data_IF_845469782424
#
_entry.id   IF_845469782424
#
_cell.length_a   1.000
_cell.length_b   1.000
_cell.length_c   1.000
_cell.angle_alpha   90.00
_cell.angle_beta   90.00
_cell.angle_gamma   90.00
#
_symmetry.space_group_name_H-M   'P 1'
#
loop_
_entity.id
_entity.type
_entity.pdbx_description
1 polymer ?
#
# COMPACT_ATOMS: atom_id res chain seq x y z
N UNK A 1 28.37 -2.41 -38.43
CA UNK A 1 27.45 -2.91 -37.97
C UNK A 1 26.10 -2.43 -37.47
N UNK A 2 25.51 -1.65 -37.77
CA UNK A 2 24.19 -0.87 -37.45
C UNK A 2 22.79 -2.24 -37.71
N UNK A 3 22.83 -2.74 -36.20
CA UNK A 3 21.62 -3.80 -35.67
C UNK A 3 20.48 -3.11 -36.20
N UNK A 4 19.77 -4.02 -36.64
CA UNK A 4 17.98 -3.63 -36.96
C UNK A 4 17.44 -4.31 -35.94
N UNK A 5 16.30 -3.54 -35.72
CA UNK A 5 15.41 -3.96 -34.70
C UNK A 5 15.17 -5.82 -34.62
N UNK A 6 15.61 -6.39 -35.33
CA UNK A 6 15.54 -7.81 -35.69
C UNK A 6 16.64 -8.61 -34.65
N UNK A 7 17.90 -8.01 -34.50
CA UNK A 7 19.22 -7.79 -33.41
C UNK A 7 18.59 -8.06 -32.43
N UNK A 8 17.85 -8.16 -31.94
CA UNK A 8 17.67 -7.85 -30.47
C UNK A 8 18.45 -9.08 -29.72
N UNK A 9 19.26 -9.29 -28.74
CA UNK A 9 19.97 -10.52 -27.78
C UNK A 9 18.97 -10.48 -27.42
N UNK A 10 17.83 -9.66 -26.59
CA UNK A 10 17.15 -10.29 -25.11
C UNK A 10 16.67 -11.46 -25.58
N UNK A 11 16.32 -12.05 -24.90
CA UNK A 11 15.46 -13.62 -24.66
C UNK A 11 14.27 -13.20 -23.50
N UNK A 12 13.58 -13.78 -24.15
CA UNK A 12 12.42 -13.96 -23.38
C UNK A 12 12.37 -14.89 -21.99
N UNK A 13 11.83 -14.26 -21.22
CA UNK A 13 12.74 -14.71 -19.44
C UNK A 13 11.31 -14.77 -18.92
N UNK A 14 11.39 -16.11 -17.80
CA UNK A 14 10.43 -16.29 -16.86
C UNK A 14 10.48 -15.86 -15.93
N UNK A 15 10.41 -14.69 -14.88
CA UNK A 15 10.55 -14.98 -13.56
C UNK A 15 9.45 -15.63 -12.50
N UNK A 16 10.71 -16.59 -11.52
CA UNK A 16 9.78 -16.92 -10.66
C UNK A 16 10.59 -16.25 -9.45
N UNK A 17 9.38 -16.89 -8.18
CA UNK A 17 10.14 -15.91 -6.96
C UNK A 17 10.94 -17.26 -6.24
N UNK A 18 12.00 -17.35 -5.17
CA UNK A 18 12.79 -17.99 -4.24
C UNK A 18 13.04 -17.60 -3.29
N UNK A 19 13.08 -18.41 -2.17
CA UNK A 19 12.78 -17.90 -0.31
C UNK A 19 14.49 -17.03 -0.22
N UNK A 20 15.50 -17.38 -0.87
CA UNK A 20 16.94 -16.84 -0.45
C UNK A 20 17.43 -17.11 -1.86
N UNK A 21 18.21 -15.97 -1.76
CA UNK A 21 19.25 -15.99 -3.71
C UNK A 21 19.86 -17.55 -3.48
N UNK A 22 19.68 -17.74 -4.99
CA UNK A 22 20.22 -19.18 -5.39
C UNK A 22 19.52 -20.58 -4.63
N UNK A 23 18.17 -20.28 -3.83
CA UNK A 23 17.77 -20.78 -3.26
C UNK A 23 16.97 -21.86 -4.21
N UNK A 24 15.82 -22.42 -3.46
CA UNK A 24 15.00 -23.38 -4.26
C UNK A 24 13.52 -22.41 -4.58
N UNK A 25 12.29 -22.43 -5.66
CA UNK A 25 11.61 -22.23 -6.03
C UNK A 25 10.31 -22.10 -4.81
N UNK A 26 9.77 -21.19 -4.59
CA UNK A 26 8.64 -20.97 -3.68
C UNK A 26 7.87 -21.34 -4.07
N UNK A 27 7.33 -22.41 -3.79
CA UNK A 27 5.91 -22.93 -3.85
C UNK A 27 4.85 -22.41 -2.94
N UNK A 28 5.20 -22.77 -1.92
CA UNK A 28 4.60 -21.91 -0.50
C UNK A 28 5.75 -21.71 0.35
N UNK A 29 5.61 -20.42 1.46
CA UNK A 29 7.40 -20.17 2.24
C UNK A 29 6.20 -19.86 3.28
N UNK A 30 7.09 -20.13 4.30
CA UNK A 30 6.38 -19.58 5.68
C UNK A 30 6.87 -18.43 5.92
N UNK A 31 6.09 -17.20 6.08
CA UNK A 31 5.06 -17.36 7.18
C UNK A 31 3.42 -17.68 6.16
N UNK A 32 3.47 -18.00 4.90
CA UNK A 32 2.70 -18.09 4.14
C UNK A 32 1.89 -17.27 3.05
N UNK A 33 2.40 -17.66 1.72
CA UNK A 33 2.13 -16.93 0.42
C UNK A 33 2.45 -17.32 -0.75
N UNK A 34 2.08 -17.31 -1.92
CA UNK A 34 2.22 -17.04 -2.96
C UNK A 34 3.16 -16.76 -3.90
N UNK A 35 3.88 -16.71 -5.29
CA UNK A 35 4.53 -15.40 -6.10
C UNK A 35 3.59 -16.09 -7.00
N UNK A 36 3.00 -15.28 -8.14
CA UNK A 36 3.32 -15.60 -9.75
C UNK A 36 4.53 -15.64 -10.40
N UNK A 37 4.04 -16.17 -11.27
CA UNK A 37 5.07 -16.39 -12.33
C UNK A 37 4.97 -15.32 -13.09
N UNK A 38 5.58 -14.76 -13.78
CA UNK A 38 5.36 -13.74 -15.04
C UNK A 38 6.59 -14.08 -16.21
N UNK A 39 5.92 -14.14 -17.30
CA UNK A 39 6.51 -14.16 -18.41
C UNK A 39 6.94 -13.10 -18.83
N UNK A 40 8.18 -12.47 -19.20
CA UNK A 40 8.55 -11.58 -19.59
C UNK A 40 9.34 -11.85 -21.16
N UNK A 41 8.50 -11.02 -22.00
CA UNK A 41 8.97 -11.11 -23.84
C UNK A 41 10.09 -10.44 -24.01
N UNK A 42 10.48 -11.21 -25.06
CA UNK A 42 12.44 -10.26 -25.27
C UNK A 42 12.30 -9.06 -25.80
N UNK A 43 10.42 -8.98 -26.53
CA UNK A 43 10.41 -7.36 -27.10
C UNK A 43 10.15 -6.69 -25.49
N UNK A 44 10.10 -6.72 -24.74
CA UNK A 44 9.93 -5.92 -23.57
C UNK A 44 10.89 -5.34 -22.88
N UNK A 45 12.29 -5.86 -23.32
CA UNK A 45 13.62 -5.20 -23.26
C UNK A 45 13.83 -4.08 -24.41
N UNK A 46 14.56 -3.57 -23.74
CA UNK A 46 15.25 -1.78 -24.14
C UNK A 46 16.03 -1.58 -23.55
N UNK A 47 17.72 -1.72 -24.49
CA UNK A 47 18.63 -1.12 -23.51
C UNK A 47 19.38 -2.27 -22.56
N UNK A 48 19.01 -3.88 -22.35
CA UNK A 48 19.28 -4.01 -21.60
C UNK A 48 18.08 -4.47 -20.22
N UNK A 49 17.33 -3.21 -20.10
CA UNK A 49 16.43 -3.31 -19.52
C UNK A 49 15.07 -3.91 -19.39
N UNK A 50 14.31 -3.74 -18.76
CA UNK A 50 12.98 -3.86 -19.37
C UNK A 50 12.19 -2.74 -18.44
N UNK A 51 11.25 -1.39 -19.48
CA UNK A 51 10.97 -0.04 -19.17
C UNK A 51 9.80 -0.93 -18.04
N UNK A 52 9.50 0.02 -16.22
CA UNK A 52 8.54 0.17 -16.20
C UNK A 52 7.07 0.24 -16.52
N UNK A 53 6.54 0.55 -17.41
CA UNK A 53 5.08 0.90 -18.23
C UNK A 53 5.27 -0.59 -19.08
N UNK A 54 5.97 -1.18 -19.19
CA UNK A 54 5.70 -2.39 -20.62
C UNK A 54 5.63 -3.69 -19.45
N UNK A 55 6.35 -3.89 -18.12
CA UNK A 55 6.38 -4.71 -17.46
C UNK A 55 5.02 -5.56 -16.92
N UNK A 56 4.71 -6.72 -16.77
CA UNK A 56 3.84 -6.98 -15.89
C UNK A 56 4.44 -7.44 -14.79
N UNK A 57 4.39 -6.79 -13.38
CA UNK A 57 5.08 -7.20 -12.66
C UNK A 57 4.30 -8.51 -11.77
N UNK A 58 5.34 -9.44 -10.85
CA UNK A 58 5.65 -10.45 -10.42
C UNK A 58 4.49 -10.12 -9.07
N UNK A 59 3.10 -10.74 -8.73
CA UNK A 59 2.89 -10.73 -7.70
C UNK A 59 3.02 -11.56 -6.38
N UNK A 60 2.93 -11.01 -5.11
CA UNK A 60 3.11 -11.69 -4.29
C UNK A 60 1.78 -11.41 -3.14
N UNK A 61 1.49 -12.96 -3.05
CA UNK A 61 0.32 -13.07 -1.98
C UNK A 61 0.12 -13.87 -0.72
N UNK A 62 0.46 -12.60 0.47
CA UNK A 62 0.21 -13.30 1.72
C UNK A 62 -0.82 -14.89 1.76
N UNK A 63 -1.13 -15.48 2.48
CA UNK A 63 -1.78 -17.01 3.01
C UNK A 63 -2.83 -15.94 4.10
N UNK A 64 -2.29 -15.27 4.59
CA UNK A 64 -2.94 -14.68 5.94
C UNK A 64 -2.98 -12.83 5.62
N UNK A 65 -3.60 -12.48 6.61
CA UNK A 65 -3.14 -11.10 6.88
C UNK A 65 -3.63 -10.25 8.29
N UNK A 66 -3.06 -9.72 8.87
CA UNK A 66 -1.47 -9.77 8.48
C UNK A 66 -0.31 -10.62 8.85
N UNK A 67 0.88 -10.16 8.19
CA UNK A 67 2.12 -11.42 8.32
C UNK A 67 3.27 -10.39 7.96
N UNK A 68 4.13 -10.84 8.85
CA UNK A 68 5.46 -9.98 9.39
C UNK A 68 6.18 -10.12 7.87
N UNK A 69 7.00 -8.82 8.07
CA UNK A 69 7.99 -8.92 6.75
C UNK A 69 8.85 -10.12 6.21
N UNK A 70 8.91 -10.27 4.69
CA UNK A 70 9.23 -11.45 4.50
C UNK A 70 10.34 -11.37 2.98
N UNK A 71 11.41 -11.76 2.99
CA UNK A 71 12.23 -11.34 1.69
C UNK A 71 12.22 -12.22 0.63
N UNK A 72 11.68 -11.90 -0.27
CA UNK A 72 11.11 -12.75 -1.65
C UNK A 72 12.58 -12.04 -2.85
N UNK A 73 13.05 -12.98 -3.47
CA UNK A 73 13.66 -12.90 -4.41
C UNK A 73 13.64 -13.67 -5.97
N UNK A 74 13.54 -13.01 -6.91
CA UNK A 74 12.98 -13.01 -8.13
C UNK A 74 14.08 -13.56 -8.94
N UNK A 75 14.07 -14.67 -9.55
CA UNK A 75 14.93 -15.89 -10.34
C UNK A 75 14.78 -15.92 -11.69
N UNK A 76 15.29 -14.61 -12.75
CA UNK A 76 14.61 -15.06 -14.11
C UNK A 76 15.15 -16.40 -14.44
N UNK A 77 14.59 -17.14 -15.59
CA UNK A 77 14.73 -18.54 -16.38
C UNK A 77 14.48 -17.86 -17.75
N UNK A 78 15.61 -17.87 -18.75
CA UNK A 78 15.35 -17.90 -20.09
C UNK A 78 14.42 -19.30 -20.50
N UNK A 79 13.13 -18.71 -20.96
CA UNK A 79 12.10 -19.92 -21.51
C UNK A 79 12.51 -20.69 -22.58
N UNK A 80 12.79 -22.24 -22.06
CA UNK A 80 13.44 -23.20 -22.66
C UNK A 80 13.13 -23.32 -24.70
N UNK A 81 11.97 -23.18 -25.03
CA UNK A 81 11.52 -23.16 -26.22
C UNK A 81 12.14 -21.90 -27.18
N UNK A 82 12.99 -20.59 -26.56
CA UNK A 82 13.68 -19.46 -27.43
C UNK A 82 15.17 -19.78 -27.15
N UNK A 83 15.53 -20.48 -26.30
CA UNK A 83 16.87 -20.20 -25.17
C UNK A 83 18.42 -21.19 -25.18
N UNK A 84 19.08 -20.43 -24.42
CA UNK A 84 20.58 -21.92 -24.22
C UNK A 84 19.71 -21.95 -22.55
N UNK A 85 18.92 -21.70 -22.01
CA UNK A 85 18.11 -22.33 -20.85
C UNK A 85 19.14 -21.27 -19.92
N UNK A 86 19.49 -20.34 -19.80
CA UNK A 86 20.86 -19.39 -18.76
C UNK A 86 19.81 -19.05 -17.53
N UNK A 87 19.65 -19.02 -16.53
CA UNK A 87 19.22 -18.74 -15.20
C UNK A 87 19.85 -17.76 -14.76
N UNK A 88 19.54 -16.93 -13.95
CA UNK A 88 20.22 -15.88 -12.74
C UNK A 88 20.77 -16.81 -11.46
N UNK A 89 20.13 -18.42 -11.83
CA UNK A 89 21.04 -18.81 -10.54
C UNK A 89 22.43 -19.29 -10.82
N UNK A 90 22.77 -18.96 -12.28
CA UNK A 90 24.30 -19.57 -13.19
C UNK A 90 24.50 -21.37 -12.68
N UNK A 91 25.32 -21.31 -12.60
CA UNK A 91 26.19 -22.57 -12.35
C UNK A 91 26.22 -23.16 -11.40
N UNK A 92 26.40 -22.19 -10.10
CA UNK A 92 26.50 -22.74 -8.72
C UNK A 92 24.99 -21.62 -7.61
N UNK A 93 24.66 -22.22 -6.69
CA UNK A 93 23.63 -21.19 -6.17
C UNK A 93 24.44 -19.86 -5.32
N UNK A 94 26.29 -20.78 -5.34
CA UNK A 94 26.85 -18.64 -4.32
C UNK A 94 26.82 -17.84 -5.31
N UNK A 95 26.74 -18.21 -6.51
CA UNK A 95 27.18 -17.59 -7.74
C UNK A 95 25.52 -16.42 -8.41
N UNK A 96 24.73 -17.07 -7.66
CA UNK A 96 23.25 -16.59 -8.37
C UNK A 96 23.01 -14.82 -7.90
N UNK A 97 22.24 -14.20 -9.19
CA UNK A 97 22.23 -12.93 -9.32
C UNK A 97 21.23 -12.73 -9.34
N UNK A 98 20.07 -12.54 -8.15
CA UNK A 98 18.48 -12.79 -8.35
C UNK A 98 18.40 -11.46 -7.20
N UNK A 99 17.72 -10.35 -7.94
CA UNK A 99 16.58 -9.05 -7.56
C UNK A 99 15.66 -9.73 -5.72
N UNK A 100 16.06 -8.84 -4.88
CA UNK A 100 15.30 -8.75 -3.67
C UNK A 100 14.40 -8.30 -3.49
N UNK A 101 13.06 -8.55 -3.28
CA UNK A 101 12.52 -7.34 -2.60
C UNK A 101 11.82 -7.89 -1.10
N UNK A 102 11.81 -6.68 0.16
CA UNK A 102 10.78 -7.29 1.10
C UNK A 102 9.27 -7.01 1.10
N UNK A 103 8.77 -8.14 0.78
CA UNK A 103 7.16 -7.66 1.01
C UNK A 103 6.33 -7.83 2.41
N UNK A 104 5.77 -6.97 2.37
CA UNK A 104 5.12 -6.86 4.04
C UNK A 104 3.27 -6.46 3.95
N UNK A 105 3.02 -6.44 4.89
CA UNK A 105 1.36 -7.00 5.04
C UNK A 105 1.12 -5.19 4.93
N UNK A 106 0.71 -4.26 4.20
CA UNK A 106 0.37 -3.41 4.24
C UNK A 106 -1.69 -3.08 4.72
N UNK A 107 -1.42 -1.60 5.24
CA UNK A 107 -2.92 -0.90 5.21
C UNK A 107 -2.81 0.63 5.04
N UNK A 108 -3.95 1.33 4.45
CA UNK A 108 -4.14 2.67 4.88
C UNK A 108 -5.02 2.64 6.30
N UNK A 109 -4.82 3.38 7.37
CA UNK A 109 -5.24 3.46 8.65
C UNK A 109 -5.80 5.09 8.58
N UNK A 110 -7.56 5.24 9.46
CA UNK A 110 -7.84 6.56 9.50
C UNK A 110 -8.31 6.65 10.87
N UNK A 111 -8.15 7.49 11.36
CA UNK A 111 -9.33 7.48 12.98
C UNK A 111 -10.23 8.30 13.24
N UNK A 112 -11.00 7.79 13.68
CA UNK A 112 -12.21 8.97 14.39
C UNK A 112 -11.56 10.01 14.75
N UNK A 113 -12.42 11.30 14.55
CA UNK A 113 -12.50 12.64 14.70
C UNK A 113 -13.08 13.44 15.25
N UNK A 114 -12.96 14.22 16.41
CA UNK A 114 -14.17 14.96 17.38
C UNK A 114 -13.69 16.55 17.36
N UNK A 115 -14.20 17.23 16.93
CA UNK A 115 -14.09 18.75 17.63
C UNK A 115 -15.03 19.55 17.15
N UNK A 116 -15.02 20.75 17.36
CA UNK A 116 -15.93 22.35 17.58
C UNK A 116 -16.59 21.75 16.20
N UNK A 117 -17.78 21.91 15.78
CA UNK A 117 -18.55 22.72 14.40
C UNK A 117 -17.98 24.11 14.04
N UNK A 118 -17.38 24.63 14.65
CA UNK A 118 -16.61 25.93 14.05
C UNK A 118 -15.47 26.01 14.07
N UNK A 119 -14.67 24.91 13.95
CA UNK A 119 -13.26 24.84 14.06
C UNK A 119 -13.10 23.72 12.02
N UNK A 120 -12.37 23.78 11.67
CA UNK A 120 -11.79 22.37 10.76
C UNK A 120 -11.27 21.46 11.74
N UNK A 121 -12.00 20.45 11.10
CA UNK A 121 -11.72 19.57 11.86
C UNK A 121 -10.63 18.17 10.87
N UNK A 122 -9.22 18.18 11.92
CA UNK A 122 -8.46 17.15 10.78
C UNK A 122 -8.74 15.43 11.20
N UNK A 123 -8.12 14.39 9.86
CA UNK A 123 -8.67 13.80 10.44
C UNK A 123 -6.88 13.20 9.58
N UNK A 124 -6.12 12.38 10.12
CA UNK A 124 -4.74 12.23 9.53
C UNK A 124 -4.50 10.78 8.97
N UNK A 125 -4.68 10.55 7.76
CA UNK A 125 -4.75 9.18 7.28
C UNK A 125 -3.38 8.90 7.30
N UNK A 126 -2.95 7.47 7.50
CA UNK A 126 -1.47 7.31 7.35
C UNK A 126 -1.37 5.65 6.68
N UNK A 127 -0.52 5.59 5.54
CA UNK A 127 -0.24 4.61 5.35
C UNK A 127 1.10 3.43 6.47
N UNK A 128 0.50 2.23 6.77
CA UNK A 128 1.10 1.38 7.54
C UNK A 128 1.57 0.30 7.31
N UNK A 129 2.72 -0.41 7.49
CA UNK A 129 3.03 -1.42 7.41
C UNK A 129 3.05 -2.53 8.54
N UNK A 130 3.34 -3.68 8.41
CA UNK A 130 3.37 -4.52 9.62
C UNK A 130 4.86 -5.10 9.49
N UNK A 131 5.22 -4.42 11.03
CA UNK A 131 6.72 -4.69 11.40
C UNK A 131 7.13 -6.15 11.94
N UNK A 132 8.39 -5.98 11.78
CA UNK A 132 8.75 -7.88 12.27
C UNK A 132 8.41 -7.94 13.68
N UNK A 133 8.20 -7.13 14.40
CA UNK A 133 7.64 -6.91 15.79
C UNK A 133 6.64 -6.99 15.90
N UNK A 134 5.47 -7.48 14.96
CA UNK A 134 3.91 -7.66 14.98
C UNK A 134 3.41 -6.36 15.53
N UNK A 135 3.56 -5.30 14.73
CA UNK A 135 2.83 -4.29 15.31
C UNK A 135 3.09 -3.48 14.08
N UNK A 136 1.73 -2.44 13.86
CA UNK A 136 1.72 -1.43 12.38
C UNK A 136 2.20 -0.34 12.97
N UNK A 137 3.04 0.13 11.96
CA UNK A 137 3.63 1.13 11.71
C UNK A 137 3.92 2.29 10.48
N UNK A 138 3.46 3.44 10.96
CA UNK A 138 3.64 3.89 9.58
C UNK A 138 4.66 4.53 8.56
N UNK A 139 4.82 4.04 7.13
CA UNK A 139 5.48 3.71 6.39
C UNK A 139 6.19 5.20 6.24
N UNK A 140 7.69 5.66 6.57
CA UNK A 140 8.37 6.86 6.38
C UNK A 140 8.91 7.19 4.86
N UNK A 141 8.66 6.27 4.10
CA UNK A 141 9.34 6.08 2.79
C UNK A 141 7.91 6.45 1.61
N UNK A 142 6.76 6.10 2.09
CA UNK A 142 6.03 5.90 0.80
C UNK A 142 5.66 7.35 0.37
N UNK A 143 5.75 7.82 -0.74
CA UNK A 143 5.55 8.93 -1.39
C UNK A 143 5.21 8.93 -2.23
N UNK A 144 4.20 7.76 -2.55
CA UNK A 144 3.52 6.55 -3.77
C UNK A 144 2.28 6.80 -3.93
N UNK A 145 1.57 5.76 -2.68
CA UNK A 145 0.05 5.46 -2.65
C UNK A 145 -0.50 6.74 -2.91
N UNK A 146 -1.23 6.41 -3.98
CA UNK A 146 -2.60 7.26 -4.29
C UNK A 146 -3.92 7.27 -3.26
N UNK A 147 -4.53 7.58 -3.29
CA UNK A 147 -6.03 7.68 -2.75
C UNK A 147 -6.87 8.04 -3.15
N UNK A 148 -8.25 8.22 -2.40
CA UNK A 148 -9.80 8.96 -3.11
C UNK A 148 -10.06 9.31 -1.84
N UNK A 149 -11.12 10.40 -1.75
CA UNK A 149 -11.95 10.31 -0.29
C UNK A 149 -13.56 9.60 -0.98
N UNK A 150 -13.86 9.51 -0.94
CA UNK A 150 -15.44 8.77 -1.20
C UNK A 150 -16.86 9.77 -0.25
N UNK A 151 -17.79 9.57 -1.16
CA UNK A 151 -18.25 10.76 -0.72
C UNK A 151 -18.96 10.57 0.69
N UNK A 152 -19.09 11.15 1.82
CA UNK A 152 -18.90 11.66 3.80
C UNK A 152 -20.44 10.41 3.21
N UNK A 153 -20.96 9.64 4.32
CA UNK A 153 -21.92 9.41 4.67
C UNK A 153 -22.66 10.07 5.84
N UNK A 154 -23.82 10.81 5.98
CA UNK A 154 -24.46 11.95 7.03
C UNK A 154 -24.89 10.94 7.86
N UNK A 155 -24.52 10.64 8.79
CA UNK A 155 -25.09 9.74 10.18
C UNK A 155 -25.82 10.39 11.37
N UNK A 156 -25.49 11.62 11.74
CA UNK A 156 -26.38 12.51 12.66
C UNK A 156 -26.60 13.79 12.35
N UNK A 157 -27.38 14.22 13.04
CA UNK A 157 -27.50 16.37 13.26
C UNK A 157 -28.24 16.50 11.60
N UNK A 158 -28.36 18.02 12.38
CA UNK A 158 -27.97 18.92 10.87
C UNK A 158 -27.37 19.22 9.94
N UNK A 159 -26.24 18.27 10.35
CA UNK A 159 -24.85 18.09 9.26
C UNK A 159 -25.67 17.68 7.71
N UNK A 160 -25.09 18.21 6.51
CA UNK A 160 -25.35 17.80 5.50
C UNK A 160 -23.95 18.35 4.62
N UNK A 161 -24.17 17.64 3.56
CA UNK A 161 -22.60 17.06 2.41
C UNK A 161 -22.14 18.47 2.15
N UNK A 162 -22.98 19.77 1.98
CA UNK A 162 -22.60 20.93 1.85
C UNK A 162 -22.03 21.35 2.74
N UNK A 163 -22.04 21.09 3.76
CA UNK A 163 -20.94 21.53 5.14
C UNK A 163 -19.61 20.54 4.74
N UNK A 164 -19.36 19.67 4.28
CA UNK A 164 -18.26 18.93 4.43
C UNK A 164 -17.45 19.10 2.79
N UNK A 165 -16.08 20.20 3.09
CA UNK A 165 -15.26 20.25 1.57
C UNK A 165 -14.05 20.05 2.34
N UNK A 166 -13.19 18.65 2.13
CA UNK A 166 -12.44 18.36 2.68
C UNK A 166 -11.06 19.07 1.73
N UNK A 167 -10.35 20.06 2.32
CA UNK A 167 -8.99 20.16 2.15
C UNK A 167 -8.05 19.36 2.81
N UNK A 168 -7.01 18.83 1.60
CA UNK A 168 -5.86 18.07 1.85
C UNK A 168 -4.87 18.76 2.23
N UNK A 169 -3.75 18.91 3.18
CA UNK A 169 -2.38 19.45 3.74
C UNK A 169 -1.72 19.64 2.63
N UNK A 170 -1.23 20.87 2.36
CA UNK A 170 -0.30 20.73 1.59
C UNK A 170 1.07 20.65 2.29
N UNK A 171 1.49 18.91 1.50
CA UNK A 171 2.70 18.52 1.89
C UNK A 171 4.29 18.38 0.88
N UNK A 172 5.39 18.51 1.03
CA UNK A 172 6.75 18.45 0.48
C UNK A 172 6.49 17.63 -1.10
N UNK A 173 5.53 17.12 -0.91
CA UNK A 173 5.70 15.53 -2.05
C UNK A 173 4.24 16.10 -3.17
N UNK A 174 3.98 17.38 -3.03
CA UNK A 174 3.11 18.28 -4.26
C UNK A 174 1.67 17.83 -4.94
N UNK A 175 1.66 16.71 -4.45
CA UNK A 175 0.15 16.03 -4.72
C UNK A 175 -0.77 15.80 -3.55
N UNK A 176 -2.08 16.73 -3.70
CA UNK A 176 -3.37 16.39 -3.24
C UNK A 176 -3.66 15.12 -2.42
N UNK A 177 -3.22 13.90 -3.54
CA UNK A 177 -4.22 12.76 -3.34
C UNK A 177 -2.99 11.67 -3.22
N UNK A 178 -1.52 12.00 -2.79
CA UNK A 178 -0.58 10.98 -2.32
C UNK A 178 -0.26 11.43 -1.02
N UNK A 179 0.25 10.62 -0.30
CA UNK A 179 0.65 10.16 0.77
C UNK A 179 1.97 10.61 0.65
N UNK A 180 2.28 11.30 1.60
CA UNK A 180 3.75 12.42 2.00
C UNK A 180 4.57 11.20 3.09
N UNK A 181 5.30 9.83 2.83
CA UNK A 181 5.93 9.56 3.85
C UNK A 181 5.10 8.98 5.37
N UNK A 182 3.54 8.38 4.04
CA UNK A 182 2.91 7.56 4.63
C UNK A 182 1.78 8.28 5.28
N UNK A 183 1.99 9.48 5.56
CA UNK A 183 0.89 10.41 6.15
C UNK A 183 0.16 11.50 5.60
N UNK A 184 -0.79 11.85 5.43
CA UNK A 184 -1.62 12.95 4.44
C UNK A 184 -3.12 13.73 5.72
N UNK A 185 -2.96 14.72 5.84
CA UNK A 185 -4.17 15.12 6.90
C UNK A 185 -5.14 15.53 5.89
N UNK A 186 -6.27 15.00 5.74
CA UNK A 186 -7.60 15.75 5.64
C UNK A 186 -8.65 16.50 6.66
N UNK A 187 -8.81 17.79 6.03
CA UNK A 187 -9.06 19.17 7.01
C UNK A 187 -10.44 19.40 6.56
N UNK A 188 -11.63 18.94 7.14
CA UNK A 188 -12.66 19.11 6.50
C UNK A 188 -13.05 20.70 7.36
N UNK A 189 -13.50 21.31 6.81
CA UNK A 189 -13.91 23.09 6.94
C UNK A 189 -14.76 22.96 8.01
N UNK A 190 -14.92 23.88 9.28
CA UNK A 190 -15.68 24.38 10.00
C UNK A 190 -17.14 24.33 9.03
N UNK A 191 -17.60 23.46 9.84
CA UNK A 191 -19.10 22.80 9.36
C UNK A 191 -20.46 23.87 9.62
N UNK A 192 -19.99 24.60 10.87
CA UNK A 192 -20.98 25.34 11.43
C UNK A 192 -22.23 24.96 11.74
N UNK A 193 -22.23 23.48 12.04
CA UNK A 193 -23.51 22.75 12.04
C UNK A 193 -22.94 21.51 13.25
N UNK A 194 -23.45 21.36 14.36
CA UNK A 194 -23.29 19.71 15.11
C UNK A 194 -23.89 18.84 13.88
N UNK A 195 -23.72 17.80 14.04
CA UNK A 195 -23.00 16.20 13.68
C UNK A 195 -22.37 15.39 13.42
N UNK A 196 -22.48 14.29 12.83
CA UNK A 196 -21.13 13.11 12.37
C UNK A 196 -21.53 12.74 11.09
N UNK A 197 -20.63 12.40 10.24
CA UNK A 197 -20.49 11.98 9.16
C UNK A 197 -19.38 10.78 9.17
N UNK A 198 -19.49 9.50 8.44
CA UNK A 198 -18.54 8.73 8.07
C UNK A 198 -17.96 9.12 7.19
N UNK A 199 -16.56 8.87 7.07
CA UNK A 199 -15.79 9.19 6.28
C UNK A 199 -15.04 8.04 5.78
N UNK A 200 -14.64 7.63 4.00
CA UNK A 200 -13.78 6.63 3.39
C UNK A 200 -12.97 6.84 2.32
N UNK A 201 -11.90 6.65 2.65
CA UNK A 201 -10.70 7.08 1.83
C UNK A 201 -10.60 5.40 1.45
N UNK A 202 -10.89 5.28 -0.03
CA UNK A 202 -10.91 4.65 -1.21
C UNK A 202 -9.21 4.34 -0.84
N UNK A 203 -8.83 3.03 -0.18
CA UNK A 203 -7.40 2.03 -0.67
C UNK A 203 -7.35 1.92 -2.02
N UNK A 204 -6.43 1.23 -2.67
CA UNK A 204 -5.83 0.04 -3.61
C UNK A 204 -6.05 -0.89 -2.65
N UNK A 205 -6.29 -1.91 -3.20
CA UNK A 205 -6.90 -3.19 -2.72
C UNK A 205 -5.21 -3.79 -1.89
N UNK A 206 -4.38 -3.45 -2.43
CA UNK A 206 -3.21 -4.27 -1.50
C UNK A 206 -2.97 -3.01 -0.30
N UNK A 207 -4.14 -2.37 -0.04
CA UNK A 207 -4.38 -1.82 1.50
C UNK A 207 -5.07 -1.40 2.13
N UNK A 208 -6.31 -1.99 1.45
CA UNK A 208 -7.77 -2.56 2.27
C UNK A 208 -7.26 -3.84 3.46
N UNK A 209 -7.96 -3.42 4.69
CA UNK A 209 -8.01 -4.36 6.02
C UNK A 209 -8.89 -4.48 6.24
N UNK A 210 -9.46 -5.62 7.11
CA UNK A 210 -10.42 -6.42 7.76
C UNK A 210 -10.88 -5.45 9.00
N UNK A 211 -11.70 -4.24 8.91
CA UNK A 211 -11.46 -3.03 9.81
C UNK A 211 -12.81 -3.40 10.67
N UNK A 212 -13.81 -3.73 10.56
CA UNK A 212 -15.21 -4.71 10.81
C UNK A 212 -15.46 -5.82 10.85
N UNK A 213 -14.81 -6.24 9.71
CA UNK A 213 -15.47 -7.95 8.85
C UNK A 213 -14.42 -8.60 8.78
N UNK A 214 -14.30 -9.56 8.13
CA UNK A 214 -13.77 -10.90 7.92
C UNK A 214 -12.79 -10.08 6.41
N UNK A 215 -13.63 -8.98 5.33
CA UNK A 215 -13.43 -9.08 4.48
C UNK A 215 -12.43 -7.76 4.33
N UNK A 216 -11.52 -7.86 3.50
CA UNK A 216 -10.58 -6.34 3.52
C UNK A 216 -11.40 -5.21 2.98
N UNK A 217 -11.28 -3.88 3.65
CA UNK A 217 -12.35 -3.10 2.77
C UNK A 217 -11.60 -2.09 2.98
N UNK A 218 -11.74 -0.48 2.61
CA UNK A 218 -11.35 0.74 2.74
C UNK A 218 -11.38 0.99 3.94
N UNK A 219 -10.76 1.43 4.40
CA UNK A 219 -10.56 2.54 6.04
C UNK A 219 -12.05 3.39 5.93
N UNK A 220 -12.76 2.99 7.06
CA UNK A 220 -14.01 4.26 7.20
C UNK A 220 -13.61 4.53 8.70
N UNK A 221 -13.76 5.99 8.82
CA UNK A 221 -14.03 6.66 10.36
C UNK A 221 -15.16 7.90 9.88
N UNK A 222 -15.11 8.02 11.39
CA UNK A 222 -16.62 9.08 11.37
C UNK A 222 -15.63 10.42 12.11
N UNK A 223 -15.91 11.38 10.76
CA UNK A 223 -15.86 12.73 11.73
C UNK A 223 -17.16 13.34 12.92
N UNK A 224 -17.37 13.75 13.69
CA UNK A 224 -18.15 14.53 14.49
C UNK A 224 -17.55 15.70 14.98
N UNK A 225 -18.49 17.05 14.83
CA UNK A 225 -18.66 18.17 14.58
C UNK A 225 -19.57 18.59 15.61
N UNK A 226 -19.41 19.40 16.87
CA UNK A 226 -19.90 20.19 17.76
C UNK A 226 -19.70 19.53 19.39
N UNK A 227 -19.34 18.40 19.40
CA UNK A 227 -19.00 17.65 20.50
C UNK A 227 -17.57 17.87 21.13
N UNK A 228 -17.68 18.92 22.44
CA UNK A 228 -16.33 19.20 23.34
C UNK A 228 -16.56 17.80 24.12
N UNK A 229 -14.98 17.22 24.08
CA UNK A 229 -14.98 16.13 25.42
C UNK A 229 -15.28 17.57 26.42
N UNK A 230 -15.99 16.89 27.65
CA UNK A 230 -15.60 18.26 28.48
C UNK A 230 -14.58 17.71 29.53
N UNK A 231 -14.16 18.40 30.21
CA UNK A 231 -12.92 18.37 30.85
C UNK A 231 -13.21 17.27 32.13
N UNK A 232 -12.51 16.60 32.52
CA UNK A 232 -13.10 15.80 33.56
C UNK A 232 -12.74 16.41 34.62
N UNK A 233 -14.47 17.12 35.29
CA UNK A 233 -14.25 17.65 36.28
C UNK A 233 -14.23 17.28 37.86
N UNK A 234 -12.79 16.55 38.01
CA UNK A 234 -12.80 16.01 39.67
C UNK A 234 -13.78 16.63 40.60
N UNK A 235 -14.93 15.90 40.57
CA UNK A 235 -15.48 16.92 42.17
C UNK A 235 -15.52 15.35 43.02
N UNK A 236 -14.30 15.96 43.48
CA UNK A 236 -13.86 15.34 45.28
C UNK A 236 -15.00 15.86 45.91
N UNK A 237 -15.76 14.53 45.68
CA UNK A 237 -16.68 14.38 47.44
C UNK A 237 -15.91 14.55 48.79
N UNK A 238 -15.73 15.50 48.73
CA UNK A 238 -15.19 15.91 50.46
C UNK A 238 -16.76 15.10 51.08
N UNK A 239 -16.18 14.10 51.99
CA UNK A 239 -17.21 13.77 52.91
C UNK A 239 -16.53 13.07 54.39
#
# INVERSE_FOLDING_TARGET
YSATAADSFSKAVTLSAVASVGGSAMVTTAPGGGASSVAVPASSFALGTTPPTTLAYPVFTFAATPTVPTDVYWRAIETASAGDGVSSLRATSASSVEGGVKVVSGRIRLPNAYGSERLGLPMAATVQYFDALSHWVTSGTDSATAFAIATPVIIKGPLVLANLTPTVSADTCASSVVFCKGLKTIIWDSANVSGSADITVTAPSWLQYPWTSTTATSPTARATFGIYKSPLIYRRENY
#
